data_IF_126428829200
#
_entry.id   IF_126428829200
#
_cell.length_a   1.000
_cell.length_b   1.000
_cell.length_c   1.000
_cell.angle_alpha   90.00
_cell.angle_beta   90.00
_cell.angle_gamma   90.00
#
_symmetry.space_group_name_H-M   'P 1'
#
loop_
_entity.id
_entity.type
_entity.pdbx_description
1 polymer ?
#
# COMPACT_ATOMS: atom_id res chain seq x y z
N UNK A 1 -0.15 -8.05 -14.65
CA UNK A 1 -1.59 -7.47 -13.75
C UNK A 1 -1.72 -8.50 -13.36
N UNK A 2 -2.46 -7.65 -11.79
CA UNK A 2 -3.53 -8.59 -11.33
C UNK A 2 -4.76 -8.84 -11.56
N UNK A 3 -5.96 -9.61 -11.40
CA UNK A 3 -7.27 -9.28 -12.50
C UNK A 3 -7.92 -8.37 -11.08
N UNK A 4 -8.12 -8.52 -9.81
CA UNK A 4 -8.30 -7.55 -9.00
C UNK A 4 -7.87 -6.35 -9.34
N UNK A 5 -6.67 -5.40 -9.65
CA UNK A 5 -6.27 -4.02 -9.74
C UNK A 5 -7.21 -4.00 -11.18
N UNK A 6 -7.97 -4.46 -12.04
CA UNK A 6 -8.14 -3.93 -13.69
C UNK A 6 -10.09 -3.74 -12.56
N UNK A 7 -10.39 -4.09 -11.92
CA UNK A 7 -11.66 -3.86 -10.82
C UNK A 7 -12.28 -2.18 -9.83
N UNK A 8 -10.82 -1.51 -10.14
CA UNK A 8 -10.56 -0.11 -9.55
C UNK A 8 -10.78 0.75 -10.54
N UNK A 9 -11.58 0.63 -11.67
CA UNK A 9 -12.25 0.62 -13.02
C UNK A 9 -13.44 1.08 -12.62
N UNK A 10 -14.18 0.50 -12.17
CA UNK A 10 -15.69 0.81 -11.36
C UNK A 10 -15.82 1.53 -10.01
N UNK A 11 -16.78 2.35 -9.96
CA UNK A 11 -16.78 3.08 -8.92
C UNK A 11 -17.47 2.10 -8.04
N UNK A 12 -17.21 2.50 -7.02
CA UNK A 12 -17.93 1.46 -5.57
C UNK A 12 -17.90 -0.06 -4.86
N UNK A 13 -17.04 -0.71 -5.64
CA UNK A 13 -16.35 -2.07 -5.14
C UNK A 13 -15.88 -2.07 -4.23
N UNK A 14 -16.17 -3.08 -3.03
CA UNK A 14 -15.27 -3.52 -2.09
C UNK A 14 -14.57 -4.42 -2.85
N UNK A 15 -13.54 -4.70 -2.64
CA UNK A 15 -12.59 -5.47 -3.07
C UNK A 15 -12.36 -6.36 -2.11
N UNK A 16 -12.54 -7.48 -1.62
CA UNK A 16 -12.44 -8.52 -0.81
C UNK A 16 -10.73 -8.53 -0.05
N UNK A 17 -9.89 -9.02 -1.29
CA UNK A 17 -8.80 -9.14 -1.21
C UNK A 17 -8.02 -8.31 -1.78
N UNK A 18 -6.52 -7.84 -1.35
CA UNK A 18 -5.61 -7.44 -3.00
C UNK A 18 -4.40 -7.73 -2.53
N UNK A 19 -3.79 -8.23 -3.53
CA UNK A 19 -2.06 -8.30 -3.23
C UNK A 19 -1.39 -7.31 -3.88
N UNK A 20 -0.38 -6.95 -3.39
CA UNK A 20 0.38 -5.92 -3.83
C UNK A 20 1.87 -5.63 -2.95
N UNK A 21 2.49 -4.68 -3.23
CA UNK A 21 3.72 -4.01 -2.67
C UNK A 21 3.74 -2.11 -1.97
N UNK A 22 4.26 -2.62 -0.75
CA UNK A 22 4.13 -1.28 -0.13
C UNK A 22 5.33 -0.41 -0.61
N UNK A 23 5.05 0.88 -0.54
CA UNK A 23 6.33 1.83 -0.61
C UNK A 23 5.83 2.82 0.57
N UNK A 24 6.66 2.92 0.94
CA UNK A 24 6.82 4.21 2.00
C UNK A 24 8.08 5.25 1.73
N UNK A 25 7.94 6.38 1.54
CA UNK A 25 9.44 7.03 1.11
C UNK A 25 9.14 8.59 1.99
N UNK A 26 10.46 9.10 2.05
CA UNK A 26 10.86 10.31 2.33
C UNK A 26 10.50 11.30 0.87
N UNK A 27 9.68 12.11 0.55
CA UNK A 27 10.17 13.29 -0.26
C UNK A 27 9.79 14.77 0.22
N UNK A 28 10.55 15.55 -0.41
CA UNK A 28 10.64 16.82 0.27
C UNK A 28 10.51 17.32 1.82
N UNK A 29 11.03 16.41 2.57
CA UNK A 29 10.36 15.91 4.20
C UNK A 29 9.39 15.64 4.18
N UNK A 30 8.39 14.99 3.81
CA UNK A 30 7.14 14.45 3.65
C UNK A 30 6.66 13.04 3.24
N UNK A 31 6.26 12.21 4.47
CA UNK A 31 6.20 10.90 4.53
C UNK A 31 5.28 10.69 3.37
N UNK A 32 5.32 9.97 2.35
CA UNK A 32 4.18 8.99 1.06
C UNK A 32 4.40 8.15 1.18
N UNK A 33 2.93 7.56 1.16
CA UNK A 33 3.20 6.26 1.37
C UNK A 33 1.82 5.71 -0.11
N UNK A 34 2.15 4.64 -0.83
CA UNK A 34 1.30 3.73 -1.61
C UNK A 34 1.21 1.97 -1.93
N UNK A 35 0.44 1.36 -2.10
CA UNK A 35 0.59 0.12 -2.58
C UNK A 35 0.45 0.03 -4.04
N UNK A 36 1.33 -0.72 -4.97
CA UNK A 36 1.24 -1.14 -5.92
C UNK A 36 1.20 -2.19 -6.61
N UNK A 37 0.93 -2.24 -7.82
CA UNK A 37 0.50 -3.89 -7.95
C UNK A 37 2.46 -4.68 -8.95
N UNK A 38 2.79 -3.66 -8.34
CA UNK A 38 4.40 -4.15 -9.36
C UNK A 38 5.49 -3.62 -8.17
N UNK A 39 6.20 -4.47 -7.94
CA UNK A 39 7.31 -4.38 -7.19
C UNK A 39 8.87 -3.81 -7.91
N UNK A 40 8.78 -3.57 -9.13
CA UNK A 40 9.59 -2.62 -9.97
C UNK A 40 9.65 -1.09 -9.91
N UNK A 41 10.51 -0.79 -9.32
CA UNK A 41 10.53 0.67 -9.50
C UNK A 41 10.91 1.40 -10.55
N UNK A 42 11.21 0.78 -11.80
CA UNK A 42 11.44 1.38 -13.09
C UNK A 42 10.01 1.90 -13.29
N UNK A 43 9.08 0.96 -13.27
CA UNK A 43 8.15 0.74 -13.58
C UNK A 43 6.68 1.64 -13.12
N UNK A 44 7.36 2.06 -11.80
CA UNK A 44 6.34 2.71 -10.36
C UNK A 44 5.39 3.63 -11.40
N UNK A 45 5.94 4.40 -12.45
CA UNK A 45 5.36 5.99 -12.71
C UNK A 45 4.17 4.83 -13.65
N UNK A 46 4.24 3.65 -14.34
CA UNK A 46 3.36 3.29 -15.16
C UNK A 46 2.12 1.95 -14.52
N UNK A 47 1.72 2.22 -13.13
CA UNK A 47 1.97 0.84 -12.59
C UNK A 47 0.76 1.42 -11.88
N UNK A 48 -0.44 0.14 -11.81
CA UNK A 48 -1.73 1.04 -11.04
C UNK A 48 -1.07 1.63 -9.37
N UNK A 49 -1.46 1.94 -8.92
CA UNK A 49 -1.35 2.79 -7.15
C UNK A 49 -2.65 2.93 -6.65
N UNK A 50 -2.47 2.38 -5.75
CA UNK A 50 -2.92 3.16 -4.61
C UNK A 50 -3.01 3.67 -3.55
N UNK A 51 -3.02 5.01 -3.31
CA UNK A 51 -1.94 6.13 -2.49
C UNK A 51 -2.97 6.16 -0.90
N UNK A 52 -2.10 5.77 0.25
CA UNK A 52 -2.06 5.98 1.48
C UNK A 52 -2.23 7.45 2.13
N UNK A 53 -3.37 7.69 2.53
CA UNK A 53 -3.10 8.68 4.02
C UNK A 53 -2.26 8.84 4.77
N UNK A 54 -1.62 9.87 5.42
CA UNK A 54 -0.94 10.30 6.10
C UNK A 54 -0.84 9.04 8.33
N UNK A 55 -2.69 9.43 7.78
CA UNK A 55 -3.09 8.55 8.68
C UNK A 55 -3.24 6.79 9.21
N UNK A 56 -3.05 6.45 7.68
CA UNK A 56 -2.77 4.99 7.33
C UNK A 56 -1.26 4.87 7.51
N UNK A 57 -0.43 5.35 6.88
CA UNK A 57 1.31 5.20 7.26
C UNK A 57 1.34 5.39 8.62
N UNK A 58 0.72 6.48 9.78
CA UNK A 58 1.12 6.26 10.56
C UNK A 58 0.55 4.79 11.57
N UNK A 59 -0.51 4.52 11.50
CA UNK A 59 -0.90 3.08 11.77
C UNK A 59 0.12 2.20 11.65
N UNK A 60 0.68 1.95 10.43
CA UNK A 60 1.65 1.19 9.75
C UNK A 60 2.50 1.02 11.08
N UNK A 61 3.43 2.31 11.01
CA UNK A 61 4.67 2.36 11.54
C UNK A 61 4.69 2.31 13.11
N UNK A 62 3.10 2.61 13.62
CA UNK A 62 2.40 2.79 15.25
C UNK A 62 2.46 0.99 15.27
N UNK A 63 2.08 0.30 14.25
CA UNK A 63 1.70 -1.40 14.76
C UNK A 63 2.98 -2.31 14.41
N UNK A 64 3.67 -1.34 13.34
CA UNK A 64 4.57 -2.86 12.58
C UNK A 64 5.68 -2.88 13.80
N UNK A 65 5.50 -4.09 14.54
CA UNK A 65 6.69 -4.51 15.70
C UNK A 65 7.59 -5.52 14.55
N UNK A 66 7.53 -5.99 13.68
CA UNK A 66 8.10 -7.11 13.07
C UNK A 66 9.55 -7.02 11.98
N UNK A 67 8.95 -6.23 10.84
CA UNK A 67 9.54 -5.74 9.84
C UNK A 67 10.45 -4.48 10.18
N UNK A 68 9.69 -3.94 11.10
CA UNK A 68 10.79 -2.73 11.24
C UNK A 68 11.38 -1.47 9.73
N UNK A 69 10.87 -0.12 10.13
CA UNK A 69 11.62 0.59 8.89
C UNK A 69 13.05 0.75 8.80
N UNK A 70 13.61 0.87 7.20
CA UNK A 70 14.83 1.46 6.95
C UNK A 70 15.07 2.61 7.27
N UNK A 71 16.00 3.00 7.72
CA UNK A 71 16.34 3.87 8.73
C UNK A 71 17.51 4.88 8.06
N UNK A 72 17.88 5.82 7.25
CA UNK A 72 18.92 6.10 6.88
C UNK A 72 18.77 6.16 5.26
N UNK A 73 18.08 5.68 4.82
CA UNK A 73 17.53 5.56 3.15
C UNK A 73 16.39 6.52 3.02
N UNK A 74 15.82 6.72 1.18
CA UNK A 74 14.94 7.70 1.19
C UNK A 74 13.56 6.73 1.12
N UNK A 75 13.58 5.05 1.41
CA UNK A 75 12.64 4.48 1.72
C UNK A 75 12.72 4.20 3.11
N UNK A 76 11.41 4.23 3.92
CA UNK A 76 11.28 3.35 4.65
C UNK A 76 10.30 2.06 4.83
N UNK A 77 9.76 1.64 3.79
CA UNK A 77 9.46 0.28 3.11
C UNK A 77 9.63 0.75 1.87
N UNK A 78 10.13 -0.46 1.01
CA UNK A 78 10.67 -0.55 -0.41
C UNK A 78 10.10 -1.70 -0.93
N UNK A 79 9.16 -2.14 -1.61
CA UNK A 79 8.20 -3.23 -2.27
C UNK A 79 8.20 -4.36 -1.22
N UNK A 80 7.83 -3.73 0.10
CA UNK A 80 7.39 -4.87 0.64
C UNK A 80 5.89 -5.19 0.44
N UNK A 81 6.10 -6.80 0.68
CA UNK A 81 4.80 -7.85 -0.07
C UNK A 81 3.46 -7.38 1.02
N UNK A 82 2.06 -6.99 0.29
CA UNK A 82 1.52 -6.41 1.28
C UNK A 82 -0.26 -7.22 0.56
N UNK A 83 -1.26 -7.39 1.64
CA UNK A 83 -2.29 -7.92 1.28
C UNK A 83 -3.61 -6.81 2.40
N UNK A 84 -4.07 -6.24 1.10
CA UNK A 84 -5.16 -5.02 1.61
C UNK A 84 -6.99 -6.03 1.52
N UNK A 85 -7.25 -6.32 3.09
CA UNK A 85 -8.62 -6.96 2.99
C UNK A 85 -9.36 -6.09 2.95
N UNK A 86 -10.86 -6.22 2.79
CA UNK A 86 -12.14 -5.20 2.48
C UNK A 86 -11.68 -3.71 1.94
N UNK A 87 -10.75 -3.88 0.61
CA UNK A 87 -10.44 -2.34 0.29
C UNK A 87 -11.62 -1.61 -0.34
N UNK A 88 -11.22 -0.53 0.26
CA UNK A 88 -12.60 0.61 -0.43
C UNK A 88 -11.51 1.94 -0.65
N UNK A 89 -11.53 2.23 -2.24
CA UNK A 89 -10.90 3.54 -2.44
C UNK A 89 -11.68 4.49 -3.22
N UNK A 90 -11.10 5.27 -3.42
CA UNK A 90 -11.92 6.54 -4.01
C UNK A 90 -10.77 7.01 -5.22
N UNK A 91 -11.36 7.11 -6.51
CA UNK A 91 -10.71 7.39 -7.55
C UNK A 91 -10.59 8.88 -7.75
N UNK A 92 -9.90 9.93 -7.90
CA UNK A 92 -9.79 11.35 -8.07
C UNK A 92 -8.44 11.46 -9.13
N UNK A 93 -8.96 11.78 -10.24
CA UNK A 93 -8.01 12.74 -11.49
C UNK A 93 -6.68 11.11 -11.59
N UNK A 94 -7.51 10.28 -11.73
CA UNK A 94 -6.62 8.84 -11.89
C UNK A 94 -5.83 8.38 -11.33
N UNK A 95 -5.86 8.59 -9.95
CA UNK A 95 -4.72 8.28 -8.86
C UNK A 95 -6.31 7.06 -7.95
N UNK A 96 -5.99 5.77 -7.70
CA UNK A 96 -6.76 5.53 -6.35
C UNK A 96 -6.51 5.79 -4.98
N UNK A 97 -7.02 6.15 -3.80
CA UNK A 97 -6.63 6.69 -2.38
C UNK A 97 -7.49 6.22 -1.80
N UNK A 98 -6.89 5.37 -1.04
CA UNK A 98 -7.42 4.30 -0.06
C UNK A 98 -8.11 5.22 1.03
N UNK A 99 -9.93 4.60 0.75
CA UNK A 99 -10.08 5.12 2.13
C UNK A 99 -10.35 4.54 3.11
N UNK A 100 -10.54 3.49 3.15
CA UNK A 100 -10.49 2.55 3.77
C UNK A 100 -10.29 1.14 3.45
N UNK A 101 -9.43 0.32 4.82
CA UNK A 101 -9.35 -1.10 4.61
C UNK A 101 -9.63 -1.55 6.20
N UNK A 102 -9.98 -2.62 5.84
CA UNK A 102 -10.26 -3.42 7.48
C UNK A 102 -8.72 -3.71 7.80
N UNK A 103 -8.23 -4.61 7.03
CA UNK A 103 -6.66 -5.13 7.39
C UNK A 103 -5.67 -4.89 6.13
N UNK A 104 -4.67 -4.73 6.81
CA UNK A 104 -3.14 -4.69 5.90
C UNK A 104 -2.19 -5.65 6.33
N UNK A 105 -1.99 -6.64 5.68
CA UNK A 105 -1.12 -7.76 5.98
C UNK A 105 0.53 -7.71 5.25
N UNK A 106 1.04 -7.03 6.32
CA UNK A 106 3.12 -7.52 5.83
C UNK A 106 3.26 -8.37 6.03
N UNK A 107 3.75 -9.08 4.79
CA UNK A 107 4.56 -10.23 4.83
C UNK A 107 6.15 -10.56 4.11
N UNK A 108 6.39 -11.20 4.29
CA UNK A 108 8.05 -11.97 3.68
C UNK A 108 8.12 -13.44 4.51
N UNK A 109 8.19 -14.81 3.40
CA UNK A 109 8.56 -15.71 3.98
C UNK A 109 7.37 -16.36 4.60
N UNK A 110 7.57 -16.78 5.22
CA UNK A 110 6.66 -17.59 6.83
C UNK A 110 6.54 -16.58 7.65
N UNK A 111 6.45 -15.64 7.85
CA UNK A 111 6.26 -14.06 8.61
C UNK A 111 5.59 -13.92 8.48
N UNK A 112 4.23 -13.29 8.80
CA UNK A 112 2.78 -11.93 8.57
C UNK A 112 2.96 -11.29 9.63
N UNK A 113 2.13 -10.07 9.29
CA UNK A 113 1.86 -9.22 10.68
C UNK A 113 0.28 -8.08 9.88
N UNK A 114 -0.39 -8.91 10.63
CA UNK A 114 -1.69 -7.92 10.36
C UNK A 114 -1.60 -6.19 11.33
N UNK A 115 -1.92 -5.16 10.46
CA UNK A 115 -2.24 -4.36 10.41
C UNK A 115 -3.54 -3.36 10.43
N UNK A 116 -4.33 -2.86 11.78
CA UNK A 116 -5.49 -2.56 11.50
C UNK A 116 -5.28 -1.57 11.03
N UNK A 117 -6.31 -1.20 9.96
CA UNK A 117 -6.26 0.24 9.40
C UNK A 117 -7.68 1.20 9.08
#
# INVERSE_FOLDING_TARGET
>A
MNVEWDLFSWQGNVISELSGFLFIIMVDGSVKGFVADSDNIDSIDKCTKIILSESIIKKIFEQDEKFGSLVGSEYFYFAMPVILKDVVVHQEKKEFILIKSSVLILFEDDIRQEIFI
#
